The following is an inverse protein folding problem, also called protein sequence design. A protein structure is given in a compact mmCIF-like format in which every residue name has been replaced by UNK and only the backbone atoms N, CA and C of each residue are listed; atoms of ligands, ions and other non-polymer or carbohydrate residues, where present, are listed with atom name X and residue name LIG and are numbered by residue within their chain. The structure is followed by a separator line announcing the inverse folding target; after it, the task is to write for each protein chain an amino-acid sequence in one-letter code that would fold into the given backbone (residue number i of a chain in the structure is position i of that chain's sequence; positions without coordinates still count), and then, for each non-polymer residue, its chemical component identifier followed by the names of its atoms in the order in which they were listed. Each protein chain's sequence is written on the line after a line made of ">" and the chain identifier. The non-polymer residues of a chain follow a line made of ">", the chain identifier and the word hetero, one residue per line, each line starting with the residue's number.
data_IF_084403478622
#
_entry.id   IF_084403478622
#
_cell.length_a   1.000
_cell.length_b   1.000
_cell.length_c   1.000
_cell.angle_alpha   90.00
_cell.angle_beta   90.00
_cell.angle_gamma   90.00
#
_symmetry.space_group_name_H-M   'P 1'
#
loop_
_entity.id
_entity.type
_entity.pdbx_description
1 polymer ?
#
# COMPACT_ATOMS: atom_id res chain seq x y z
N UNK A 1 26.64 74.50 44.61
CA UNK A 1 26.12 74.90 43.47
C UNK A 1 26.40 73.91 41.96
N UNK A 2 25.43 73.59 41.45
CA UNK A 2 25.73 73.08 39.89
C UNK A 2 25.79 71.31 39.51
N UNK A 3 24.94 70.41 39.17
CA UNK A 3 24.90 69.22 38.63
C UNK A 3 25.54 69.18 37.47
N UNK A 4 26.84 68.14 37.02
CA UNK A 4 26.25 67.32 35.67
C UNK A 4 26.75 65.82 36.04
N UNK A 5 25.95 65.15 35.65
CA UNK A 5 26.01 63.71 34.62
C UNK A 5 27.09 62.63 34.80
N UNK A 6 26.71 61.62 35.71
CA UNK A 6 26.36 60.34 34.96
C UNK A 6 27.32 59.56 33.22
N UNK A 7 27.82 58.93 33.94
CA UNK A 7 28.05 57.21 33.06
C UNK A 7 28.11 55.95 33.60
N UNK A 8 26.93 55.24 34.00
CA UNK A 8 27.01 54.29 34.52
C UNK A 8 27.11 53.04 33.43
N UNK A 9 28.03 52.49 33.13
CA UNK A 9 28.14 51.00 31.94
C UNK A 9 27.19 50.39 31.95
N UNK A 10 26.70 50.00 31.16
CA UNK A 10 25.85 49.35 30.60
C UNK A 10 26.51 47.82 30.62
N UNK A 11 26.26 46.79 31.37
CA UNK A 11 26.06 45.32 31.64
C UNK A 11 25.36 44.81 30.54
N UNK A 12 26.33 44.37 29.70
CA UNK A 12 25.37 43.61 28.48
C UNK A 12 25.15 42.00 28.79
N UNK A 13 23.93 42.09 28.63
CA UNK A 13 22.90 40.83 28.73
C UNK A 13 23.19 39.90 28.08
N UNK A 14 24.28 39.21 27.68
CA UNK A 14 24.13 38.09 26.23
C UNK A 14 23.35 36.86 26.86
N UNK A 15 22.59 36.96 26.47
CA UNK A 15 20.91 36.32 26.51
C UNK A 15 21.80 35.06 25.55
N UNK A 16 22.37 34.03 25.72
CA UNK A 16 22.28 33.06 25.09
C UNK A 16 20.83 32.21 24.95
N UNK A 17 20.21 32.11 23.96
CA UNK A 17 19.33 31.30 24.29
C UNK A 17 19.77 30.11 22.82
N UNK A 18 20.17 28.79 23.35
CA UNK A 18 20.49 27.91 22.51
C UNK A 18 19.47 27.09 22.28
N UNK A 19 18.50 27.84 21.12
CA UNK A 19 17.27 26.73 20.92
C UNK A 19 17.74 25.61 20.34
N UNK A 20 17.43 24.07 21.09
CA UNK A 20 17.87 23.10 20.45
C UNK A 20 16.61 22.57 20.02
N UNK A 21 16.43 22.96 18.97
CA UNK A 21 15.43 22.21 17.67
C UNK A 21 16.01 20.51 17.43
N UNK A 22 15.40 19.90 18.23
CA UNK A 22 16.18 18.54 18.55
C UNK A 22 14.78 18.18 17.53
N UNK A 23 14.84 18.12 16.06
CA UNK A 23 14.71 17.16 15.42
C UNK A 23 14.14 16.04 15.78
N UNK A 24 12.77 15.79 16.18
CA UNK A 24 11.79 14.53 16.14
C UNK A 24 12.31 13.97 14.97
N UNK A 25 12.86 12.98 14.81
CA UNK A 25 12.50 11.75 14.06
C UNK A 25 10.96 11.36 13.88
N UNK A 26 10.28 11.91 12.63
CA UNK A 26 9.22 12.09 11.82
C UNK A 26 9.09 10.96 11.87
N UNK A 27 7.90 9.90 12.60
CA UNK A 27 7.32 8.95 12.84
C UNK A 27 6.84 8.69 11.66
N UNK A 28 7.18 8.11 10.66
CA UNK A 28 6.15 7.99 9.30
C UNK A 28 5.36 7.32 9.34
N UNK A 29 3.98 7.22 9.38
CA UNK A 29 2.94 6.27 9.52
C UNK A 29 3.38 5.12 8.30
N UNK A 30 3.31 4.16 8.76
CA UNK A 30 3.52 3.20 7.25
C UNK A 30 2.01 2.68 6.98
N UNK A 31 2.19 3.19 5.42
CA UNK A 31 0.78 2.90 4.86
C UNK A 31 0.13 1.73 5.11
N UNK A 32 -1.19 1.70 6.12
CA UNK A 32 -1.51 0.08 6.16
C UNK A 32 -2.58 0.15 5.15
N UNK A 33 -3.18 1.25 4.62
CA UNK A 33 -3.60 0.95 3.44
C UNK A 33 -3.28 1.60 1.76
N UNK A 34 -3.74 1.37 0.65
CA UNK A 34 -3.86 2.41 -0.28
C UNK A 34 -4.82 3.70 -0.25
N UNK A 35 -4.70 4.15 -0.96
CA UNK A 35 -5.29 5.66 -1.30
C UNK A 35 -5.77 5.31 -2.66
N UNK A 36 -7.71 5.43 -1.86
CA UNK A 36 -8.10 4.74 -3.07
C UNK A 36 -8.64 6.02 -4.02
N UNK A 37 -8.11 7.28 -4.14
CA UNK A 37 -7.77 7.80 -5.37
C UNK A 37 -6.82 7.63 -6.44
N UNK A 38 -5.97 7.19 -6.05
CA UNK A 38 -4.56 6.51 -7.03
C UNK A 38 -5.00 4.83 -7.14
N UNK A 39 -5.32 3.96 -6.47
CA UNK A 39 -5.80 2.75 -6.48
C UNK A 39 -6.61 2.35 -6.22
N UNK A 40 -8.10 2.57 -7.04
CA UNK A 40 -9.53 1.89 -6.73
C UNK A 40 -9.34 0.51 -6.54
N UNK A 41 -8.72 -0.67 -7.05
CA UNK A 41 -8.74 -1.81 -7.45
C UNK A 41 -9.44 -2.07 -8.72
N UNK A 42 -8.63 -1.72 -9.63
CA UNK A 42 -8.40 -2.15 -11.05
C UNK A 42 -8.92 -3.42 -11.61
N UNK A 43 -9.77 -3.55 -12.29
CA UNK A 43 -9.72 -5.24 -12.41
C UNK A 43 -9.19 -5.36 -14.03
N UNK A 44 -8.96 -7.04 -14.77
CA UNK A 44 -9.32 -6.89 -15.92
C UNK A 44 -7.92 -6.01 -16.49
N UNK A 45 -8.20 -6.21 -17.68
CA UNK A 45 -7.35 -5.05 -18.85
C UNK A 45 -8.20 -4.42 -19.58
N UNK A 46 -7.75 -2.83 -19.76
CA UNK A 46 -8.41 -1.76 -20.17
C UNK A 46 -8.91 -2.82 -21.70
N UNK A 47 -10.20 -2.26 -21.46
CA UNK A 47 -10.87 -2.91 -23.48
C UNK A 47 -11.30 -3.91 -23.58
N UNK A 48 -10.93 -5.05 -22.32
CA UNK A 48 -11.22 -6.30 -22.23
C UNK A 48 -11.75 -7.00 -20.97
N UNK A 49 -13.36 -7.43 -21.21
CA UNK A 49 -14.16 -8.31 -20.13
C UNK A 49 -13.66 -8.44 -19.28
N UNK A 50 -14.47 -8.18 -17.77
CA UNK A 50 -12.98 -8.19 -16.86
C UNK A 50 -13.47 -9.89 -16.56
N UNK A 51 -12.69 -10.97 -16.00
CA UNK A 51 -12.66 -12.20 -15.57
C UNK A 51 -13.53 -12.55 -15.11
N UNK A 52 -14.41 -13.59 -15.63
CA UNK A 52 -14.89 -14.80 -14.88
C UNK A 52 -14.39 -15.49 -13.60
N UNK A 53 -15.81 -15.70 -12.76
CA UNK A 53 -15.27 -16.98 -11.68
C UNK A 53 -14.73 -17.90 -12.51
N UNK A 54 -15.12 -18.69 -13.30
CA UNK A 54 -14.45 -19.56 -13.81
C UNK A 54 -13.03 -20.01 -14.61
N UNK A 55 -12.78 -17.86 -15.00
CA UNK A 55 -11.73 -18.35 -15.52
C UNK A 55 -10.57 -18.01 -14.50
N UNK A 56 -10.75 -17.16 -13.34
CA UNK A 56 -10.41 -16.81 -12.08
C UNK A 56 -9.91 -17.96 -11.53
N UNK A 57 -10.89 -18.89 -11.06
CA UNK A 57 -10.76 -20.13 -10.48
C UNK A 57 -10.04 -21.15 -11.67
N UNK A 58 -9.59 -20.88 -12.56
CA UNK A 58 -8.43 -22.01 -13.82
C UNK A 58 -7.27 -22.16 -12.93
N UNK A 59 -7.08 -23.30 -12.98
CA UNK A 59 -5.58 -23.54 -12.39
C UNK A 59 -4.79 -22.75 -13.50
N UNK A 60 -3.70 -21.94 -12.74
CA UNK A 60 -2.54 -21.03 -13.37
C UNK A 60 -3.11 -19.56 -14.07
N UNK A 61 -4.68 -19.36 -13.60
CA UNK A 61 -5.15 -18.36 -13.85
C UNK A 61 -3.61 -17.04 -13.59
N UNK A 62 -3.57 -16.96 -12.69
CA UNK A 62 -2.65 -15.90 -11.88
C UNK A 62 -1.29 -15.96 -12.72
N UNK A 63 -0.64 -17.43 -12.79
CA UNK A 63 0.56 -16.87 -13.12
C UNK A 63 0.83 -16.41 -14.79
N UNK A 64 -0.23 -17.25 -15.50
CA UNK A 64 -0.53 -16.39 -17.32
C UNK A 64 -0.58 -14.74 -17.19
N UNK A 65 -1.65 -14.43 -16.12
CA UNK A 65 -1.82 -12.94 -16.29
C UNK A 65 -0.57 -11.94 -15.36
N UNK A 66 0.15 -12.26 -14.89
CA UNK A 66 1.84 -11.53 -14.28
C UNK A 66 2.27 -11.37 -15.30
N UNK A 67 2.85 -10.13 -15.14
CA UNK A 67 3.97 -9.40 -15.78
C UNK A 67 5.45 -9.74 -15.66
N UNK A 68 6.24 -9.96 -16.78
CA UNK A 68 7.86 -9.96 -16.42
C UNK A 68 8.32 -8.92 -15.67
N UNK A 69 9.60 -9.53 -14.81
CA UNK A 69 10.30 -8.62 -14.23
C UNK A 69 11.61 -8.12 -15.07
N UNK A 70 10.80 -7.41 -15.95
CA UNK A 70 11.97 -7.00 -17.38
C UNK A 70 12.06 -5.63 -16.56
N UNK A 71 12.69 -4.43 -17.61
CA UNK A 71 13.02 -2.94 -18.06
C UNK A 71 11.56 -2.20 -18.06
N UNK A 72 10.40 -2.86 -18.17
CA UNK A 72 9.11 -2.44 -18.14
C UNK A 72 8.17 -2.18 -16.74
N UNK A 73 8.90 -3.47 -16.04
CA UNK A 73 8.29 -3.70 -14.42
C UNK A 73 9.11 -2.33 -13.79
N UNK A 74 10.82 -2.38 -14.22
CA UNK A 74 11.24 -1.19 -13.32
C UNK A 74 10.33 0.18 -13.36
N UNK A 75 10.43 0.97 -14.51
CA UNK A 75 9.62 2.25 -14.79
C UNK A 75 8.27 2.03 -14.03
N UNK A 76 6.96 1.16 -14.26
CA UNK A 76 6.15 0.77 -13.92
C UNK A 76 6.31 1.14 -12.16
N UNK A 77 7.20 0.37 -11.29
CA UNK A 77 7.42 0.62 -10.08
C UNK A 77 8.14 1.58 -9.71
N UNK A 78 8.76 2.68 -10.58
CA UNK A 78 9.50 3.61 -10.12
C UNK A 78 7.62 4.40 -10.05
N UNK A 79 6.99 4.54 -11.08
CA UNK A 79 6.10 5.40 -11.17
C UNK A 79 5.32 5.40 -10.33
N UNK A 80 4.94 4.20 -9.27
CA UNK A 80 3.90 3.87 -8.11
C UNK A 80 4.69 4.60 -7.56
N UNK A 81 5.92 4.77 -6.65
CA UNK A 81 6.80 5.46 -5.87
C UNK A 81 6.56 6.98 -6.02
N UNK A 82 6.42 7.14 -7.09
CA UNK A 82 6.40 8.50 -7.77
C UNK A 82 5.15 9.41 -7.08
N UNK A 83 4.00 8.84 -7.76
CA UNK A 83 2.56 8.60 -7.56
C UNK A 83 2.33 9.07 -6.04
N UNK A 84 2.69 7.84 -5.27
CA UNK A 84 2.89 8.10 -3.71
C UNK A 84 3.80 9.26 -2.77
N UNK A 85 4.59 9.54 -3.59
CA UNK A 85 5.29 10.33 -2.79
C UNK A 85 6.34 9.28 -2.00
N UNK A 86 6.95 8.68 -2.55
CA UNK A 86 8.17 7.57 -1.69
C UNK A 86 9.38 7.87 -2.19
N UNK A 87 10.03 8.60 -1.19
CA UNK A 87 11.25 8.80 -1.14
C UNK A 87 12.46 8.18 -1.40
N UNK A 88 13.21 8.20 -2.28
CA UNK A 88 14.08 6.80 -2.50
C UNK A 88 14.94 6.04 -1.25
N UNK A 89 15.47 6.64 -0.45
CA UNK A 89 15.86 6.13 0.90
C UNK A 89 14.54 5.56 1.25
N UNK A 90 13.24 5.78 1.38
CA UNK A 90 12.58 4.66 1.71
C UNK A 90 11.87 3.78 1.43
N UNK A 91 12.09 3.35 -0.23
CA UNK A 91 11.33 2.42 -0.78
C UNK A 91 12.31 0.75 -0.60
N UNK A 92 13.06 1.02 0.17
CA UNK A 92 13.36 -0.51 0.46
C UNK A 92 12.29 -1.00 1.62
N UNK A 93 11.62 -0.37 2.47
CA UNK A 93 10.50 -0.88 2.99
C UNK A 93 9.53 -1.12 2.78
N UNK A 94 9.18 -0.45 1.24
CA UNK A 94 7.68 -1.17 0.34
C UNK A 94 8.14 -2.18 -0.39
N UNK A 95 7.27 -2.77 -0.82
CA UNK A 95 6.84 -3.64 -2.26
C UNK A 95 6.19 -3.27 -3.09
N UNK A 96 5.82 -3.06 -4.16
CA UNK A 96 4.90 -3.05 -5.33
C UNK A 96 4.23 -3.93 -5.65
N UNK A 97 2.54 -3.99 -4.98
CA UNK A 97 1.63 -4.98 -4.67
C UNK A 97 0.10 -4.59 -5.29
N UNK A 98 -0.63 -5.70 -5.67
CA UNK A 98 -1.54 -4.99 -6.09
C UNK A 98 -3.02 -5.05 -5.11
N UNK A 99 -4.05 -4.26 -4.74
CA UNK A 99 -4.86 -4.19 -4.28
C UNK A 99 -5.76 -5.09 -4.43
N UNK A 100 -6.35 -5.61 -5.28
CA UNK A 100 -7.09 -6.76 -5.74
C UNK A 100 -6.30 -7.67 -6.24
N UNK A 101 -6.38 -9.08 -5.75
CA UNK A 101 -5.04 -9.59 -5.93
C UNK A 101 -5.74 -9.92 -7.92
N UNK A 102 -4.26 -10.65 -8.34
CA UNK A 102 -4.83 -10.91 -9.89
C UNK A 102 -5.40 -12.10 -10.27
N UNK A 103 -5.40 -13.53 -8.69
CA UNK A 103 -5.78 -14.50 -8.05
C UNK A 103 -7.51 -14.04 -8.41
N UNK A 104 -7.99 -13.11 -7.89
CA UNK A 104 -9.22 -12.40 -8.07
C UNK A 104 -9.74 -11.89 -9.17
N UNK A 105 -8.76 -11.92 -10.69
CA UNK A 105 -8.83 -11.31 -11.57
C UNK A 105 -8.75 -9.86 -11.73
N UNK A 106 -7.84 -8.90 -10.74
CA UNK A 106 -7.58 -7.73 -10.19
C UNK A 106 -6.24 -7.22 -11.77
N UNK A 107 -6.31 -5.91 -11.92
CA UNK A 107 -5.15 -5.61 -13.15
C UNK A 107 -3.53 -6.04 -12.94
N UNK A 108 -3.22 -6.99 -13.58
CA UNK A 108 -2.07 -7.24 -13.34
C UNK A 108 -1.16 -6.23 -13.68
N UNK A 109 -1.05 -5.33 -14.67
CA UNK A 109 -0.11 -4.67 -15.25
C UNK A 109 -1.06 -3.86 -16.28
N UNK A 110 -0.91 -2.77 -16.57
CA UNK A 110 -1.50 -2.08 -17.86
C UNK A 110 -0.58 -0.40 -18.21
N UNK A 111 -1.18 -0.23 -20.03
CA UNK A 111 -0.58 1.24 -20.13
C UNK A 111 -1.91 1.54 -20.24
N UNK A 112 -2.54 2.91 -19.80
CA UNK A 112 -3.85 3.37 -20.35
C UNK A 112 -3.92 4.47 -21.44
N UNK A 113 -3.97 5.58 -21.67
CA UNK A 113 -3.99 6.79 -22.73
C UNK A 113 -3.15 7.34 -22.18
N UNK A 114 -2.30 7.39 -21.05
CA UNK A 114 -1.17 8.34 -20.65
C UNK A 114 -0.29 7.67 -19.84
N UNK A 115 -0.24 6.56 -19.99
CA UNK A 115 0.94 6.07 -19.46
C UNK A 115 0.66 4.70 -18.68
N UNK A 116 1.34 4.15 -17.85
CA UNK A 116 1.27 3.08 -17.23
C UNK A 116 -0.03 3.35 -16.04
N UNK A 117 -1.41 2.33 -16.35
CA UNK A 117 -1.92 2.14 -15.03
C UNK A 117 -2.25 1.67 -14.50
N UNK A 118 -2.05 2.07 -12.74
CA UNK A 118 -1.51 2.37 -11.51
C UNK A 118 -2.38 1.94 -10.74
N UNK A 119 -4.05 1.84 -11.05
CA UNK A 119 -5.07 1.89 -10.57
C UNK A 119 -5.16 0.53 -9.44
N UNK A 120 -4.80 -0.23 -9.92
CA UNK A 120 -4.70 -1.08 -8.84
C UNK A 120 -3.39 -2.11 -8.02
N UNK A 121 -2.48 -1.04 -8.17
CA UNK A 121 -0.98 -1.20 -7.79
C UNK A 121 -1.17 -0.03 -6.43
N UNK A 122 -0.30 -0.36 -5.71
CA UNK A 122 0.70 0.35 -4.54
C UNK A 122 1.78 0.43 -3.88
N UNK A 123 2.18 0.98 -3.34
CA UNK A 123 3.60 1.29 -2.17
C UNK A 123 3.20 0.02 -0.71
N UNK A 124 3.21 -1.14 -0.81
CA UNK A 124 2.75 -1.98 0.01
C UNK A 124 3.97 -1.83 1.00
N UNK A 125 3.46 -1.74 2.52
CA UNK A 125 4.68 -2.18 3.81
C UNK A 125 5.09 -3.69 3.91
N UNK A 126 6.36 -4.04 3.07
CA UNK A 126 6.93 -5.07 3.58
C UNK A 126 6.38 -6.02 5.28
N UNK A 127 6.32 -4.88 5.78
CA UNK A 127 6.00 -5.57 7.50
C UNK A 127 4.78 -6.20 7.29
N UNK A 128 3.68 -5.48 5.94
CA UNK A 128 2.03 -6.02 6.07
C UNK A 128 1.81 -6.86 5.01
N UNK A 129 2.86 -7.01 3.93
CA UNK A 129 2.97 -7.74 3.14
C UNK A 129 1.96 -9.44 3.52
N UNK A 130 2.69 -10.30 4.27
CA UNK A 130 2.16 -11.60 4.82
C UNK A 130 1.19 -11.79 5.02
N UNK A 131 0.42 -10.48 6.14
CA UNK A 131 -0.69 -10.48 6.51
C UNK A 131 -1.71 -9.92 5.72
N UNK A 132 -1.17 -9.16 4.56
CA UNK A 132 -2.40 -9.04 3.05
C UNK A 132 -2.28 -10.18 2.63
N UNK A 133 -1.18 -10.92 2.70
CA UNK A 133 -1.14 -12.30 1.50
C UNK A 133 -1.87 -13.18 2.03
N UNK A 134 -2.33 -13.45 3.49
CA UNK A 134 -3.24 -14.53 3.84
C UNK A 134 -4.66 -14.03 3.46
N UNK A 135 -5.16 -12.36 3.75
CA UNK A 135 -6.29 -12.38 3.72
C UNK A 135 -6.77 -12.82 1.84
N UNK A 136 -5.91 -12.05 0.87
CA UNK A 136 -5.76 -12.35 -0.27
C UNK A 136 -6.21 -14.08 -0.78
N UNK A 137 -5.41 -14.86 -0.02
CA UNK A 137 -5.41 -16.56 -0.55
C UNK A 137 -6.74 -17.04 0.65
N UNK A 138 -7.14 -16.06 1.56
CA UNK A 138 -8.38 -16.41 2.48
C UNK A 138 -9.76 -15.76 0.86
N UNK A 139 -9.76 -15.06 0.79
CA UNK A 139 -10.51 -14.41 -0.14
C UNK A 139 -10.71 -15.27 -1.58
N UNK A 140 -9.34 -15.99 -2.00
CA UNK A 140 -9.84 -16.67 -3.17
C UNK A 140 -10.12 -17.80 -2.91
N UNK A 141 -9.93 -18.27 -1.68
CA UNK A 141 -10.48 -19.56 -1.34
C UNK A 141 -11.90 -19.81 -0.91
N UNK A 142 -12.53 -18.48 -0.25
CA UNK A 142 -13.99 -18.23 -0.39
C UNK A 142 -14.51 -18.27 -1.89
N UNK A 143 -13.79 -17.79 -2.62
CA UNK A 143 -14.37 -17.97 -3.96
C UNK A 143 -14.13 -18.70 -5.06
N UNK A 144 -13.02 -20.00 -4.73
CA UNK A 144 -12.80 -20.66 -5.89
C UNK A 144 -12.81 -22.50 -4.84
N UNK A 145 -12.47 -22.39 -4.15
CA UNK A 145 -12.81 -23.70 -2.79
C UNK A 145 -14.15 -24.09 -2.80
N UNK A 146 -14.28 -25.54 -2.85
CA UNK A 146 -15.68 -26.00 -2.98
C UNK A 146 -16.25 -26.32 -1.70
N UNK A 147 -15.31 -26.19 -0.51
CA UNK A 147 -15.64 -26.08 0.82
C UNK A 147 -15.87 -24.44 1.02
N UNK A 148 -15.35 -23.14 0.49
CA UNK A 148 -15.54 -21.99 0.69
C UNK A 148 -14.04 -21.83 1.31
N UNK A 149 -13.79 -20.71 2.27
CA UNK A 149 -12.93 -20.42 3.64
C UNK A 149 -13.74 -20.56 4.40
N UNK A 150 -13.10 -21.92 6.02
CA UNK A 150 -14.07 -22.11 6.60
C UNK A 150 -15.44 -21.50 6.32
N UNK A 151 -15.64 -22.72 5.38
CA UNK A 151 -17.31 -22.86 5.47
C UNK A 151 -18.19 -21.58 4.63
N UNK A 152 -17.04 -20.23 4.52
CA UNK A 152 -17.25 -19.37 3.63
C UNK A 152 -17.39 -18.82 2.54
N UNK A 153 -18.65 -18.69 1.94
CA UNK A 153 -18.79 -18.38 -0.13
C UNK A 153 -19.29 -17.02 -0.44
N UNK A 154 -17.92 -16.53 -1.08
CA UNK A 154 -18.30 -15.51 -1.72
C UNK A 154 -18.05 -15.48 -3.30
N UNK A 155 -19.32 -14.58 -4.04
CA UNK A 155 -18.80 -14.25 -5.35
C UNK A 155 -17.62 -13.41 -5.58
N UNK A 156 -17.09 -13.86 -6.78
CA UNK A 156 -15.90 -12.73 -6.81
C UNK A 156 -16.03 -11.60 -6.99
N UNK A 157 -17.30 -10.79 -7.34
CA UNK A 157 -17.62 -9.14 -7.12
C UNK A 157 -17.40 -8.82 -5.13
N UNK A 158 -17.83 -9.69 -5.01
CA UNK A 158 -18.22 -9.66 -2.94
C UNK A 158 -16.49 -9.20 -2.77
N UNK A 159 -15.77 -10.31 -3.55
CA UNK A 159 -14.84 -10.51 -3.11
C UNK A 159 -13.67 -9.43 -3.62
N UNK A 160 -13.82 -8.92 -4.42
CA UNK A 160 -13.11 -7.46 -5.40
C UNK A 160 -13.61 -6.34 -4.53
N UNK A 161 -14.58 -6.39 -4.47
CA UNK A 161 -15.32 -5.27 -3.44
C UNK A 161 -15.13 -5.14 -1.87
N UNK A 162 -14.92 -6.24 -1.58
CA UNK A 162 -14.42 -6.44 0.16
C UNK A 162 -12.65 -5.92 0.15
N UNK A 163 -11.65 -6.01 -0.46
CA UNK A 163 -10.57 -5.92 -0.66
C UNK A 163 -10.00 -4.65 -1.04
N UNK A 164 -11.00 -4.12 -2.17
CA UNK A 164 -10.96 -2.79 -2.91
C UNK A 164 -11.21 -1.40 -1.74
N UNK A 165 -12.12 -2.20 -1.02
CA UNK A 165 -12.71 -1.46 0.44
C UNK A 165 -11.20 -0.78 1.13
N UNK A 166 -11.38 -1.87 1.91
CA UNK A 166 -10.71 -1.86 2.95
C UNK A 166 -9.66 -3.35 2.92
N UNK A 167 -8.95 -3.68 3.00
CA UNK A 167 -8.19 -5.18 3.06
C UNK A 167 -7.99 -5.97 4.35
N UNK A 168 -7.71 -4.96 5.43
CA UNK A 168 -7.75 -4.96 6.73
C UNK A 168 -9.29 -5.42 7.34
N UNK A 169 -10.29 -5.18 6.69
CA UNK A 169 -11.82 -5.56 7.00
C UNK A 169 -12.42 -6.33 6.12
N UNK A 170 -12.08 -7.53 5.78
CA UNK A 170 -12.92 -7.98 4.24
C UNK A 170 -13.70 -9.32 5.37
N UNK A 171 -14.60 -10.03 4.64
CA UNK A 171 -15.71 -11.02 5.46
C UNK A 171 -15.02 -12.32 5.93
N UNK A 172 -13.39 -12.15 5.41
CA UNK A 172 -12.52 -13.65 6.07
C UNK A 172 -11.90 -13.84 7.19
N UNK A 173 -11.60 -11.96 7.60
CA UNK A 173 -10.98 -11.35 8.28
C UNK A 173 -9.22 -11.44 8.34
N UNK A 174 -8.84 -10.56 9.14
CA UNK A 174 -7.49 -11.23 9.49
C UNK A 174 -6.89 -11.70 9.81
N UNK A 175 -5.56 -12.98 9.23
CA UNK A 175 -4.88 -13.96 9.84
C UNK A 175 -5.36 -14.07 11.46
N UNK A 176 -5.53 -15.21 12.22
CA UNK A 176 -5.12 -15.04 14.29
C UNK A 176 -3.35 -15.26 14.15
N UNK A 177 -2.91 -14.46 14.51
CA UNK A 177 -1.58 -14.74 15.31
C UNK A 177 -1.15 -15.88 15.55
N UNK A 178 -0.37 -16.67 15.37
CA UNK A 178 -0.03 -17.73 15.65
C UNK A 178 0.34 -17.89 16.87
N UNK A 179 -0.81 -18.60 17.82
CA UNK A 179 -0.23 -18.71 19.41
C UNK A 179 0.94 -19.08 19.41
N UNK A 180 1.74 -18.13 19.83
CA UNK A 180 3.11 -18.42 20.40
C UNK A 180 2.97 -19.74 21.72
N UNK A 181 3.33 -20.72 21.03
CA UNK A 181 3.77 -21.76 22.28
C UNK A 181 5.01 -21.20 23.25
N UNK A 182 4.69 -20.91 24.31
CA UNK A 182 5.85 -20.64 25.17
C UNK A 182 6.42 -22.34 25.68
#
# INVERSE_FOLDING_TARGET
>A
MKRRRRQSLQFAVTALFALLLTALPAAVDALVAPNPRLTPGAIGAPGVPNPTVAQVCARGYAHRMRHHYDRAWRQYRAAVFQEYAIPYARRRAYTVDHLVPIELGGRAFGVGAGGWDLRNVWPQPKAEAKRKDAVEGALYAAVCDASGYRGLHLSLSQAQHAIAADWTHTPVGLPVPAARDH
#
